data_IF_989677663593
#
_entry.id   IF_989677663593
#
_cell.length_a   1.000
_cell.length_b   1.000
_cell.length_c   1.000
_cell.angle_alpha   90.00
_cell.angle_beta   90.00
_cell.angle_gamma   90.00
#
_symmetry.space_group_name_H-M   'P 1'
#
loop_
_entity.id
_entity.type
_entity.pdbx_description
1 polymer ?
#
# COMPACT_ATOMS: atom_id res chain seq x y z
N UNK A 1 6.82 9.48 -25.04
CA UNK A 1 6.40 10.50 -24.50
C UNK A 1 6.73 10.99 -23.09
N UNK A 2 7.41 11.39 -23.04
CA UNK A 2 7.73 12.54 -21.99
C UNK A 2 8.38 12.13 -20.55
N UNK A 3 9.86 11.88 -19.86
CA UNK A 3 10.61 12.70 -19.76
C UNK A 3 10.60 13.92 -18.76
N UNK A 4 11.72 14.27 -18.05
CA UNK A 4 12.29 15.04 -17.04
C UNK A 4 11.38 14.66 -15.49
N UNK A 5 12.96 14.80 -14.67
CA UNK A 5 14.24 15.61 -13.79
C UNK A 5 12.86 16.01 -12.79
N UNK A 6 13.48 16.08 -11.91
CA UNK A 6 14.91 16.54 -11.39
C UNK A 6 15.01 16.20 -9.89
N UNK A 7 16.62 15.61 -9.82
CA UNK A 7 17.34 15.55 -8.46
C UNK A 7 17.76 17.04 -7.78
N UNK A 8 17.38 17.10 -6.47
CA UNK A 8 17.42 18.29 -5.69
C UNK A 8 18.45 18.00 -4.29
N UNK A 9 19.37 17.73 -4.65
CA UNK A 9 20.57 18.12 -3.46
C UNK A 9 20.59 19.30 -3.22
N UNK A 10 19.85 19.22 -1.65
CA UNK A 10 20.30 20.42 -0.84
C UNK A 10 21.13 20.22 0.11
N UNK A 11 22.35 20.61 -0.33
CA UNK A 11 23.67 21.01 0.83
C UNK A 11 22.89 22.22 2.14
N UNK A 12 22.73 21.45 3.02
CA UNK A 12 23.08 22.96 4.14
C UNK A 12 24.10 22.56 4.57
N UNK A 13 24.63 24.10 3.98
CA UNK A 13 25.78 24.90 4.60
C UNK A 13 25.93 24.96 6.17
N UNK A 14 26.98 24.66 6.98
CA UNK A 14 26.94 25.41 8.01
C UNK A 14 27.17 26.52 7.72
N UNK A 15 26.17 27.16 8.83
CA UNK A 15 26.33 29.27 9.53
C UNK A 15 26.81 28.80 11.28
N UNK A 16 27.54 29.02 10.98
CA UNK A 16 28.66 29.26 12.20
C UNK A 16 28.08 31.03 12.96
N UNK A 17 27.70 30.72 14.12
CA UNK A 17 27.19 32.24 14.68
C UNK A 17 27.98 32.72 15.68
N UNK A 18 29.38 32.71 14.89
CA UNK A 18 30.35 33.37 15.50
C UNK A 18 30.07 34.89 15.23
N UNK A 19 29.43 36.18 16.38
CA UNK A 19 29.50 36.77 16.21
C UNK A 19 28.51 37.19 17.38
N UNK A 20 28.92 38.26 18.32
CA UNK A 20 28.23 38.52 19.78
C UNK A 20 28.91 38.78 20.71
N UNK A 21 30.25 39.36 20.74
CA UNK A 21 31.10 40.56 22.00
C UNK A 21 30.05 42.06 21.76
N UNK A 22 29.52 41.60 23.21
CA UNK A 22 28.81 42.87 23.41
C UNK A 22 29.74 43.46 25.02
N UNK A 23 30.24 44.55 24.36
CA UNK A 23 31.40 45.44 25.46
C UNK A 23 30.39 45.76 26.32
N UNK A 24 30.29 44.72 27.25
CA UNK A 24 28.83 46.11 28.27
C UNK A 24 30.25 46.13 29.23
N UNK A 25 30.42 47.64 28.99
CA UNK A 25 30.37 48.87 30.00
C UNK A 25 31.23 48.70 31.46
N UNK A 26 32.68 49.04 30.96
CA UNK A 26 33.63 49.68 32.42
C UNK A 26 32.84 50.53 32.92
N UNK A 27 31.99 50.19 34.06
CA UNK A 27 31.95 51.29 35.17
C UNK A 27 32.83 51.39 35.77
N UNK A 28 33.22 53.08 35.17
CA UNK A 28 34.19 53.73 36.13
C UNK A 28 34.18 53.73 37.60
N UNK A 29 35.37 53.39 38.20
CA UNK A 29 35.47 53.02 39.86
C UNK A 29 34.95 54.83 39.92
N UNK A 30 34.44 55.19 41.14
CA UNK A 30 34.27 56.50 41.81
C UNK A 30 35.68 56.90 42.17
N UNK A 31 36.51 58.12 42.39
CA UNK A 31 37.37 58.42 42.75
C UNK A 31 37.79 58.48 44.64
N UNK A 32 39.12 57.80 44.86
CA UNK A 32 38.97 57.28 46.20
C UNK A 32 38.90 59.22 47.26
N UNK A 33 38.67 58.80 48.39
CA UNK A 33 38.71 60.63 49.00
C UNK A 33 40.06 60.94 49.82
N UNK A 34 39.88 62.20 49.81
CA UNK A 34 41.24 62.72 50.10
C UNK A 34 41.79 62.74 51.47
N UNK A 35 42.81 62.07 51.90
CA UNK A 35 43.78 62.02 53.26
C UNK A 35 43.21 62.74 53.86
N UNK A 36 42.12 62.37 55.17
CA UNK A 36 42.26 62.99 56.27
C UNK A 36 43.49 62.90 56.96
N UNK A 37 43.46 64.43 57.50
CA UNK A 37 45.06 65.05 58.48
C UNK A 37 45.03 63.79 59.46
N UNK A 38 46.57 63.51 59.19
CA UNK A 38 47.00 62.65 60.58
C UNK A 38 47.17 63.61 61.80
N UNK A 39 46.13 63.05 63.03
CA UNK A 39 46.79 63.89 64.34
C UNK A 39 47.86 63.74 64.89
N UNK A 40 49.19 64.61 65.32
CA UNK A 40 49.76 63.82 66.59
C UNK A 40 49.50 62.75 67.13
N UNK A 41 50.14 61.47 67.22
CA UNK A 41 49.89 60.32 67.60
C UNK A 41 51.00 60.51 68.74
N UNK A 42 50.54 60.57 70.12
CA UNK A 42 51.50 60.36 71.19
C UNK A 42 52.53 59.16 70.86
N UNK A 43 53.61 59.36 71.62
CA UNK A 43 54.29 58.70 71.09
C UNK A 43 54.03 57.12 72.46
N UNK A 44 53.39 56.77 72.01
CA UNK A 44 53.07 54.97 72.77
C UNK A 44 54.77 54.51 72.76
N UNK A 45 55.08 53.59 73.90
CA UNK A 45 56.47 52.78 74.54
C UNK A 45 56.37 51.70 73.24
N UNK A 46 57.84 51.58 73.28
CA UNK A 46 58.27 50.89 71.75
C UNK A 46 57.77 49.04 72.61
N UNK A 47 56.52 48.54 71.86
CA UNK A 47 56.39 46.98 72.29
C UNK A 47 57.86 46.39 71.96
N UNK A 48 57.71 45.28 73.06
CA UNK A 48 58.86 44.42 73.42
C UNK A 48 58.42 43.68 72.29
N UNK A 49 59.63 43.09 71.56
CA UNK A 49 59.85 42.44 70.52
C UNK A 49 59.07 40.50 70.56
N UNK A 50 57.94 40.43 69.63
CA UNK A 50 57.10 39.19 70.55
C UNK A 50 58.03 38.07 70.28
N UNK A 51 58.22 37.41 71.06
CA UNK A 51 58.09 36.30 71.36
C UNK A 51 58.28 35.77 70.12
N UNK A 52 59.35 34.60 69.41
CA UNK A 52 58.68 33.99 67.96
C UNK A 52 58.16 32.14 69.07
N UNK A 53 56.56 32.27 68.04
CA UNK A 53 56.14 31.23 68.39
C UNK A 53 56.49 29.90 69.03
N UNK A 54 56.58 29.26 69.46
CA UNK A 54 56.99 27.84 70.03
C UNK A 54 56.95 26.97 68.39
N UNK A 55 58.19 26.25 67.77
CA UNK A 55 57.59 25.35 66.64
C UNK A 55 56.54 24.31 66.86
N UNK A 56 55.05 24.02 66.01
CA UNK A 56 54.17 23.17 66.48
C UNK A 56 54.78 21.75 66.50
N UNK A 57 53.96 21.26 67.94
CA UNK A 57 54.17 19.67 68.20
C UNK A 57 53.44 18.74 66.84
N UNK A 58 53.96 17.60 66.73
CA UNK A 58 53.67 16.64 65.90
C UNK A 58 52.23 16.63 65.57
N UNK A 59 51.28 16.26 66.75
CA UNK A 59 49.90 16.31 66.70
C UNK A 59 49.38 17.62 66.84
N UNK A 60 49.90 18.60 66.62
CA UNK A 60 49.18 20.15 65.58
C UNK A 60 49.50 20.25 64.46
N UNK A 61 50.46 19.49 63.78
CA UNK A 61 50.43 19.41 62.57
C UNK A 61 50.00 18.30 61.71
N UNK A 62 49.69 17.08 62.63
CA UNK A 62 48.83 16.10 62.29
C UNK A 62 47.61 16.60 61.81
N UNK A 63 46.70 17.63 63.44
CA UNK A 63 45.56 17.68 63.39
C UNK A 63 44.90 19.32 62.20
N UNK A 64 45.96 19.99 61.94
CA UNK A 64 46.16 21.24 60.80
C UNK A 64 46.11 20.41 59.52
N UNK A 65 46.35 19.02 59.21
CA UNK A 65 46.36 18.43 58.03
C UNK A 65 45.40 17.94 57.51
N UNK A 66 44.89 17.19 58.69
CA UNK A 66 43.29 16.54 59.30
C UNK A 66 42.40 17.84 59.03
N UNK A 67 42.45 18.77 59.39
CA UNK A 67 41.40 20.24 59.41
C UNK A 67 41.75 20.32 57.36
N UNK A 68 42.62 20.54 57.14
CA UNK A 68 43.00 20.88 55.39
C UNK A 68 42.28 19.61 54.63
N UNK A 69 42.36 18.32 55.03
CA UNK A 69 41.73 17.20 53.87
C UNK A 69 40.41 17.42 54.41
N UNK A 70 40.13 17.63 55.43
CA UNK A 70 37.86 17.94 55.84
C UNK A 70 37.57 18.86 55.00
N UNK A 71 38.67 20.17 55.06
CA UNK A 71 37.91 21.31 54.44
C UNK A 71 37.67 21.18 52.76
N UNK A 72 38.73 20.06 52.27
CA UNK A 72 39.36 20.11 50.55
C UNK A 72 38.00 18.72 50.20
N UNK A 73 38.18 17.73 51.19
CA UNK A 73 36.48 16.73 51.11
C UNK A 73 35.09 17.16 51.04
N UNK A 74 34.75 17.73 52.08
CA UNK A 74 33.71 18.95 51.75
C UNK A 74 33.55 19.85 50.59
N UNK A 75 34.44 20.40 50.48
CA UNK A 75 34.32 21.25 49.05
C UNK A 75 34.14 20.56 47.52
N UNK A 76 34.35 19.04 47.75
CA UNK A 76 34.82 18.24 46.85
C UNK A 76 33.05 17.51 46.78
N UNK A 77 32.35 17.62 47.47
CA UNK A 77 31.10 17.22 48.00
C UNK A 77 29.69 18.07 47.62
N UNK A 78 30.24 19.44 47.44
CA UNK A 78 29.52 20.41 46.96
C UNK A 78 29.19 20.19 45.35
N UNK A 79 30.04 19.47 44.59
CA UNK A 79 29.95 19.24 43.04
C UNK A 79 28.90 18.33 42.89
N UNK A 80 27.90 20.00 41.80
CA UNK A 80 26.73 19.04 41.78
C UNK A 80 26.54 18.01 41.04
N UNK A 81 27.03 17.30 39.86
CA UNK A 81 27.75 16.50 39.29
C UNK A 81 27.70 15.34 40.04
N UNK A 82 26.91 13.97 39.67
CA UNK A 82 26.96 12.51 40.68
C UNK A 82 27.65 11.89 39.08
N UNK A 83 28.78 11.63 38.84
CA UNK A 83 29.77 11.05 37.85
C UNK A 83 30.39 9.90 38.83
N UNK A 84 30.34 9.01 38.00
CA UNK A 84 31.51 7.77 38.33
C UNK A 84 32.60 8.36 38.72
N UNK A 85 33.43 9.37 37.85
CA UNK A 85 34.66 9.98 38.61
C UNK A 85 34.41 10.90 39.69
N UNK A 86 33.51 11.49 40.01
CA UNK A 86 33.01 13.02 40.72
C UNK A 86 33.27 12.38 42.19
N UNK A 87 32.67 11.05 41.96
CA UNK A 87 31.88 10.14 43.50
C UNK A 87 33.23 9.07 43.51
N UNK A 88 34.21 8.75 42.93
CA UNK A 88 35.59 7.97 43.04
C UNK A 88 36.67 8.78 43.70
N UNK A 89 36.78 10.50 42.95
CA UNK A 89 37.16 11.28 43.78
C UNK A 89 36.81 11.88 45.02
N UNK A 90 35.64 11.82 45.67
CA UNK A 90 35.05 11.98 46.59
C UNK A 90 35.49 10.87 47.66
N UNK A 91 34.77 9.51 47.43
CA UNK A 91 35.85 8.56 47.92
C UNK A 91 36.69 8.30 48.31
N UNK A 92 37.86 9.10 47.46
CA UNK A 92 39.44 8.75 47.69
C UNK A 92 39.95 10.35 48.43
N UNK A 93 38.99 11.42 49.04
CA UNK A 93 39.06 12.72 49.63
C UNK A 93 38.78 12.07 50.97
N UNK A 94 37.95 11.25 51.21
CA UNK A 94 37.54 10.78 52.44
C UNK A 94 37.74 9.95 52.58
N UNK A 95 38.85 8.99 51.85
CA UNK A 95 39.50 7.83 52.22
C UNK A 95 40.83 8.84 53.47
N UNK A 96 41.16 9.22 52.71
CA UNK A 96 42.72 10.14 53.07
C UNK A 96 42.34 10.36 54.62
N UNK A 97 41.53 11.10 54.54
CA UNK A 97 41.20 11.93 55.95
C UNK A 97 41.25 10.61 57.27
N UNK A 98 40.41 9.26 56.43
CA UNK A 98 40.38 8.57 57.46
C UNK A 98 41.70 7.47 57.81
N UNK A 99 42.54 7.52 56.80
CA UNK A 99 43.66 7.32 57.24
C UNK A 99 44.38 7.66 58.14
N UNK A 100 44.22 9.36 58.32
CA UNK A 100 44.82 10.11 59.26
C UNK A 100 44.29 9.67 61.31
N UNK A 101 42.88 10.01 60.54
CA UNK A 101 42.02 9.35 62.31
C UNK A 101 40.81 8.21 61.40
N UNK A 102 40.92 7.00 61.87
CA UNK A 102 40.35 6.04 61.53
C UNK A 102 38.83 6.63 62.36
N UNK A 103 38.95 6.91 63.52
CA UNK A 103 37.38 7.13 64.50
C UNK A 103 37.07 8.37 64.53
N UNK A 104 37.43 9.10 63.29
CA UNK A 104 36.80 10.18 62.74
C UNK A 104 35.51 10.11 62.12
N UNK A 105 34.37 10.08 62.91
CA UNK A 105 32.79 10.00 62.48
C UNK A 105 32.23 10.82 61.11
N UNK A 106 32.59 12.01 61.09
CA UNK A 106 32.49 12.43 60.10
C UNK A 106 33.09 12.13 58.57
N UNK A 107 34.13 11.75 58.79
CA UNK A 107 35.15 10.95 57.30
C UNK A 107 34.63 9.69 57.36
N UNK A 108 33.81 9.16 58.37
CA UNK A 108 33.23 7.56 58.54
C UNK A 108 31.70 7.72 57.35
N UNK A 109 30.70 8.90 57.28
CA UNK A 109 29.92 9.10 57.37
C UNK A 109 30.17 9.39 55.52
N UNK A 110 30.93 10.60 55.17
CA UNK A 110 31.44 11.14 54.03
C UNK A 110 31.97 10.30 53.39
N UNK A 111 32.45 9.23 53.68
CA UNK A 111 33.47 8.07 52.96
C UNK A 111 32.19 6.97 52.36
N UNK A 112 30.95 6.49 53.52
CA UNK A 112 29.90 5.40 52.95
C UNK A 112 29.16 6.32 52.12
N UNK A 113 28.95 7.51 52.35
CA UNK A 113 27.99 8.22 51.63
C UNK A 113 28.86 8.40 49.99
N UNK A 114 30.13 8.69 50.24
CA UNK A 114 30.54 8.78 48.44
C UNK A 114 30.81 6.91 47.59
N UNK A 115 30.78 6.23 48.62
CA UNK A 115 30.30 4.59 48.27
C UNK A 115 29.00 4.08 47.67
N UNK A 116 28.67 4.84 48.25
CA UNK A 116 27.28 4.80 47.58
C UNK A 116 26.34 5.59 46.70
N UNK A 117 27.38 6.41 46.37
CA UNK A 117 26.90 7.21 45.11
C UNK A 117 27.60 7.31 44.02
N UNK A 118 28.97 6.15 43.96
CA UNK A 118 29.19 5.56 43.29
C UNK A 118 29.28 4.21 42.83
N UNK A 119 28.60 3.72 43.75
CA UNK A 119 27.70 2.16 43.25
C UNK A 119 26.37 2.97 42.40
N UNK A 120 25.77 3.93 42.84
CA UNK A 120 24.57 4.66 42.05
C UNK A 120 24.70 5.00 40.61
N UNK A 121 26.13 5.61 40.45
CA UNK A 121 26.44 6.07 39.44
C UNK A 121 26.91 5.14 38.57
N UNK A 122 27.99 3.73 39.06
CA UNK A 122 27.87 2.67 37.99
C UNK A 122 26.99 1.83 37.86
N UNK A 123 25.72 1.78 38.25
CA UNK A 123 24.62 1.54 37.79
C UNK A 123 23.79 2.23 36.88
N UNK A 124 23.57 3.34 37.04
CA UNK A 124 23.48 4.56 35.78
C UNK A 124 24.30 4.13 34.81
N UNK A 125 25.48 4.17 34.95
CA UNK A 125 25.87 3.92 33.56
C UNK A 125 25.48 3.02 32.47
N UNK A 126 25.69 1.58 33.59
CA UNK A 126 25.65 0.58 33.05
C UNK A 126 23.84 0.60 32.36
N UNK A 127 23.28 1.05 33.17
CA UNK A 127 21.74 0.88 32.55
C UNK A 127 21.62 1.87 31.13
N UNK A 128 22.87 3.32 31.17
CA UNK A 128 22.81 3.97 30.12
C UNK A 128 22.94 2.92 28.86
N UNK A 129 24.33 2.54 28.80
CA UNK A 129 24.74 1.42 28.15
C UNK A 129 24.42 0.39 27.80
N UNK A 130 23.30 -0.11 28.19
CA UNK A 130 22.38 -1.32 28.46
C UNK A 130 21.08 -0.49 27.08
N UNK A 131 20.94 0.88 27.41
CA UNK A 131 19.63 1.49 26.58
C UNK A 131 20.15 2.08 24.93
N UNK A 132 22.24 2.06 25.13
CA UNK A 132 22.43 2.26 24.11
C UNK A 132 22.10 1.40 22.96
N UNK A 133 22.65 0.13 23.47
CA UNK A 133 22.89 -1.20 22.86
C UNK A 133 21.37 -1.20 22.44
N UNK A 134 20.48 -1.45 23.34
CA UNK A 134 19.41 -1.74 22.66
C UNK A 134 18.74 -0.85 21.55
N UNK A 135 19.21 0.54 21.51
CA UNK A 135 18.23 1.55 21.04
C UNK A 135 19.49 1.35 19.44
N UNK A 136 20.55 1.00 19.22
CA UNK A 136 21.49 0.90 18.33
C UNK A 136 21.06 -0.66 17.79
N UNK A 137 20.53 -1.55 18.22
CA UNK A 137 19.97 -3.21 17.80
C UNK A 137 18.54 -2.55 17.31
N UNK A 138 17.84 -1.62 17.82
CA UNK A 138 16.44 -1.56 17.46
C UNK A 138 16.75 -0.54 16.04
N UNK A 139 17.72 0.23 15.98
CA UNK A 139 17.62 0.94 14.85
C UNK A 139 18.56 0.33 13.59
N UNK A 140 18.95 -1.22 13.45
CA UNK A 140 19.80 -1.76 12.58
C UNK A 140 18.50 -2.77 12.43
N UNK A 141 17.83 -3.34 13.15
CA UNK A 141 16.19 -4.04 12.71
C UNK A 141 15.05 -3.02 12.09
N UNK A 142 15.44 -1.88 12.41
CA UNK A 142 14.48 -0.39 11.18
C UNK A 142 15.19 -0.59 10.71
N UNK A 143 16.93 -0.48 9.94
CA UNK A 143 16.90 -0.51 8.47
C UNK A 143 16.96 -1.53 8.23
N UNK A 144 17.02 -3.09 8.19
CA UNK A 144 16.88 -4.22 7.79
C UNK A 144 15.50 -4.07 7.33
N UNK A 145 14.35 -3.76 8.06
CA UNK A 145 12.83 -4.34 7.50
C UNK A 145 13.01 -3.32 6.38
N UNK A 146 13.56 -2.08 6.67
CA UNK A 146 12.87 -0.75 5.67
C UNK A 146 14.37 -1.39 4.39
N UNK A 147 15.00 -2.10 3.92
CA UNK A 147 15.66 -2.77 3.38
C UNK A 147 14.50 -4.23 2.38
N UNK A 148 14.25 -4.93 3.59
CA UNK A 148 13.37 -5.79 3.15
C UNK A 148 11.84 -5.87 2.80
N UNK A 149 11.30 -4.62 2.75
CA UNK A 149 10.16 -3.76 2.21
C UNK A 149 10.66 -3.50 0.70
N UNK A 150 11.64 -2.92 1.00
CA UNK A 150 12.13 -2.28 -0.83
C UNK A 150 12.20 -3.06 -1.53
N UNK A 151 13.08 -4.21 -1.20
CA UNK A 151 13.40 -5.18 -1.67
C UNK A 151 12.18 -5.91 -2.26
N UNK A 152 10.89 -6.24 -1.48
CA UNK A 152 9.81 -6.92 -1.78
C UNK A 152 8.91 -6.12 -3.22
N UNK A 153 8.78 -4.32 -2.73
CA UNK A 153 8.05 -3.78 -3.63
C UNK A 153 9.25 -3.99 -4.70
N UNK A 154 10.31 -4.07 -4.79
CA UNK A 154 11.23 -4.01 -6.20
C UNK A 154 10.58 -5.69 -6.53
N UNK A 155 9.39 -6.46 -6.59
CA UNK A 155 9.81 -7.47 -6.58
C UNK A 155 10.89 -8.76 -6.47
N UNK A 156 12.29 -8.49 -5.37
CA UNK A 156 13.41 -8.99 -5.43
C UNK A 156 13.08 -10.21 -4.37
N UNK A 157 12.23 -11.05 -4.38
CA UNK A 157 11.61 -11.85 -3.21
C UNK A 157 13.32 -12.66 -2.91
N UNK A 158 14.14 -13.03 -3.49
CA UNK A 158 14.92 -13.82 -2.55
C UNK A 158 16.03 -12.43 -1.59
N UNK A 159 15.87 -11.62 -2.02
CA UNK A 159 16.49 -10.62 -1.48
C UNK A 159 15.42 -10.14 -0.28
N UNK A 160 14.64 -9.66 -0.31
CA UNK A 160 13.36 -9.55 0.62
C UNK A 160 14.04 -11.11 1.61
N UNK A 161 13.65 -12.19 1.59
CA UNK A 161 13.33 -13.24 2.20
C UNK A 161 15.13 -12.89 3.26
N UNK A 162 15.83 -12.84 2.40
CA UNK A 162 17.15 -12.76 3.23
C UNK A 162 17.19 -12.01 4.41
N UNK A 163 16.89 -10.51 3.66
CA UNK A 163 16.90 -9.76 4.76
C UNK A 163 15.54 -9.77 5.82
N UNK A 164 14.57 -10.32 5.93
CA UNK A 164 13.78 -10.71 7.01
C UNK A 164 14.14 -12.02 7.91
N UNK A 165 14.91 -12.95 7.18
CA UNK A 165 15.49 -13.73 7.87
C UNK A 165 16.75 -13.09 9.10
N UNK A 166 17.58 -12.38 7.97
CA UNK A 166 18.14 -11.26 9.23
C UNK A 166 17.82 -10.93 10.25
N UNK A 167 16.55 -10.19 10.06
CA UNK A 167 15.73 -9.65 10.87
C UNK A 167 14.87 -10.30 12.34
N UNK A 168 15.20 -11.28 11.62
CA UNK A 168 14.48 -12.24 12.71
C UNK A 168 15.71 -13.41 13.93
N UNK A 169 16.94 -13.57 13.02
CA UNK A 169 17.86 -14.39 13.21
C UNK A 169 18.10 -12.80 15.22
N UNK A 170 18.14 -11.46 14.70
CA UNK A 170 18.18 -10.54 15.71
C UNK A 170 17.10 -10.37 16.81
N UNK A 171 15.26 -10.54 16.37
CA UNK A 171 14.69 -10.34 17.07
C UNK A 171 13.43 -11.36 16.22
N UNK A 172 13.22 -12.61 17.05
CA UNK A 172 12.88 -13.76 16.65
C UNK A 172 10.96 -13.42 17.01
N UNK A 173 10.56 -12.83 17.83
CA UNK A 173 9.11 -12.68 17.20
C UNK A 173 8.62 -11.08 16.95
N UNK A 174 9.62 -10.25 16.49
CA UNK A 174 9.07 -9.01 15.72
C UNK A 174 7.93 -9.51 14.58
N UNK A 175 6.46 -8.48 15.28
CA UNK A 175 5.67 -9.56 14.31
C UNK A 175 5.60 -8.56 12.70
N UNK A 176 6.33 -7.23 12.59
CA UNK A 176 6.23 -6.92 10.96
C UNK A 176 7.05 -8.27 10.33
N UNK A 177 8.52 -8.46 10.35
CA UNK A 177 8.96 -9.45 9.85
C UNK A 177 8.42 -10.94 9.72
N UNK A 178 7.63 -11.23 10.86
CA UNK A 178 6.86 -12.18 10.31
C UNK A 178 5.64 -12.06 9.25
N UNK A 179 5.32 -10.65 9.33
CA UNK A 179 4.16 -10.86 8.50
C UNK A 179 4.47 -10.77 6.46
N UNK A 180 5.81 -9.86 7.22
CA UNK A 180 6.39 -9.88 5.59
C UNK A 180 6.99 -11.25 5.03
N UNK A 181 7.62 -12.24 5.98
CA UNK A 181 7.77 -13.77 5.38
C UNK A 181 6.48 -14.07 4.82
N UNK A 182 5.60 -13.80 5.43
CA UNK A 182 4.07 -14.71 5.04
C UNK A 182 3.82 -14.22 3.43
N UNK A 183 3.54 -12.55 2.99
CA UNK A 183 3.97 -12.16 2.30
C UNK A 183 4.83 -12.60 0.91
N UNK A 184 6.45 -12.63 1.57
CA UNK A 184 7.36 -12.76 0.18
C UNK A 184 6.56 -14.24 -0.17
N UNK A 185 6.63 -15.80 1.01
CA UNK A 185 6.14 -16.65 0.68
C UNK A 185 4.68 -16.44 -0.25
N UNK A 186 4.09 -16.47 -0.27
CA UNK A 186 2.40 -16.17 -1.29
C UNK A 186 2.69 -15.16 -2.24
N UNK A 187 3.46 -14.27 -2.21
CA UNK A 187 4.22 -13.77 -3.69
C UNK A 187 4.82 -14.43 -4.80
N UNK A 188 5.79 -15.76 -3.96
CA UNK A 188 6.58 -16.54 -4.44
C UNK A 188 5.60 -17.44 -5.17
N UNK A 189 4.85 -18.15 -4.17
CA UNK A 189 3.63 -19.33 -4.71
C UNK A 189 2.90 -18.97 -5.63
N UNK A 190 2.52 -17.46 -5.93
CA UNK A 190 1.74 -17.07 -7.22
C UNK A 190 2.79 -16.66 -8.11
N UNK A 191 4.11 -16.67 -8.56
CA UNK A 191 4.81 -16.60 -9.23
C UNK A 191 5.24 -17.93 -10.07
N UNK A 192 5.26 -18.83 -8.93
CA UNK A 192 5.49 -20.30 -9.23
C UNK A 192 4.10 -20.96 -10.24
N UNK A 193 3.17 -20.67 -9.67
CA UNK A 193 1.66 -21.08 -10.19
C UNK A 193 1.43 -20.57 -11.55
N UNK A 194 1.70 -19.10 -11.22
CA UNK A 194 1.58 -18.27 -12.88
C UNK A 194 2.60 -18.86 -13.57
N UNK A 195 3.91 -19.02 -13.58
CA UNK A 195 4.93 -19.79 -14.65
C UNK A 195 4.19 -21.37 -14.87
N UNK A 196 3.68 -22.21 -13.90
CA UNK A 196 3.09 -23.33 -14.22
C UNK A 196 1.80 -23.10 -15.13
N UNK A 197 1.01 -22.43 -14.51
CA UNK A 197 -0.10 -22.01 -15.30
C UNK A 197 0.16 -21.54 -17.10
N UNK A 198 1.41 -20.98 -17.61
CA UNK A 198 2.02 -20.78 -18.40
C UNK A 198 2.38 -21.73 -19.50
N UNK A 199 3.28 -22.21 -18.35
CA UNK A 199 3.51 -23.70 -19.07
C UNK A 199 2.79 -24.85 -19.58
N UNK A 200 2.06 -25.07 -18.39
CA UNK A 200 0.83 -25.95 -19.15
C UNK A 200 -0.39 -24.73 -20.12
N UNK A 201 -0.88 -24.06 -19.66
CA UNK A 201 -1.22 -23.00 -20.99
C UNK A 201 -0.82 -23.06 -22.38
N UNK A 202 0.75 -22.90 -22.37
CA UNK A 202 1.52 -23.07 -23.50
C UNK A 202 1.13 -24.75 -24.00
N UNK A 203 1.28 -25.61 -23.17
CA UNK A 203 1.08 -26.72 -24.15
C UNK A 203 -0.06 -27.30 -24.47
N UNK A 204 -1.56 -26.44 -23.26
CA UNK A 204 -2.65 -26.87 -24.44
C UNK A 204 -2.72 -26.39 -25.61
N UNK A 205 -2.34 -24.74 -25.67
CA UNK A 205 -2.30 -23.72 -26.65
C UNK A 205 -2.35 -24.22 -27.78
N UNK A 206 -1.00 -25.09 -27.67
CA UNK A 206 -0.18 -25.45 -29.18
C UNK A 206 -1.32 -26.73 -29.49
N UNK A 207 -1.65 -27.35 -28.75
CA UNK A 207 -2.01 -28.79 -29.36
C UNK A 207 -3.81 -28.37 -29.99
N UNK A 208 -4.88 -27.30 -29.11
CA UNK A 208 -5.76 -26.64 -29.69
C UNK A 208 -5.66 -26.21 -30.62
N UNK A 209 -4.44 -25.26 -31.40
CA UNK A 209 -4.05 -24.48 -32.70
C UNK A 209 -3.38 -25.91 -33.50
N UNK A 210 -3.14 -26.84 -33.30
CA UNK A 210 -3.00 -27.89 -34.36
C UNK A 210 -4.12 -28.68 -34.59
N UNK A 211 -4.68 -29.10 -33.38
CA UNK A 211 -6.57 -29.75 -33.76
C UNK A 211 -7.25 -28.87 -34.38
N UNK A 212 -7.17 -27.31 -34.37
CA UNK A 212 -8.12 -26.63 -34.98
C UNK A 212 -7.46 -26.66 -36.17
N UNK A 213 -6.15 -26.58 -36.61
CA UNK A 213 -5.30 -26.47 -37.97
C UNK A 213 -5.92 -27.32 -38.97
N UNK A 214 -5.67 -28.62 -38.23
CA UNK A 214 -6.25 -29.75 -38.81
C UNK A 214 -7.35 -30.02 -39.33
N UNK A 215 -8.32 -29.72 -38.15
CA UNK A 215 -9.63 -29.53 -38.49
C UNK A 215 -10.61 -28.55 -39.56
N UNK A 216 -9.56 -27.31 -39.49
CA UNK A 216 -10.19 -26.10 -40.12
C UNK A 216 -9.50 -26.46 -41.92
N UNK A 217 -8.23 -27.49 -42.38
CA UNK A 217 -8.17 -27.77 -43.15
C UNK A 217 -8.68 -28.78 -44.30
N UNK A 218 -9.54 -30.20 -43.06
CA UNK A 218 -10.62 -30.82 -43.70
C UNK A 218 -11.84 -30.09 -44.13
N UNK A 219 -12.07 -29.09 -43.43
CA UNK A 219 -13.59 -28.31 -43.82
C UNK A 219 -13.04 -27.16 -45.07
N UNK A 220 -12.26 -27.14 -45.20
CA UNK A 220 -11.28 -26.40 -46.87
C UNK A 220 -12.01 -27.34 -47.93
N UNK A 221 -11.31 -28.70 -47.75
CA UNK A 221 -11.70 -29.39 -49.05
C UNK A 221 -13.19 -30.19 -49.16
N UNK A 222 -13.64 -29.84 -48.20
CA UNK A 222 -14.97 -30.72 -48.36
C UNK A 222 -15.91 -29.41 -48.87
N UNK A 223 -15.63 -28.02 -48.51
CA UNK A 223 -16.02 -26.77 -49.22
C UNK A 223 -16.24 -26.70 -51.11
N UNK A 224 -14.56 -27.20 -51.03
CA UNK A 224 -14.37 -26.97 -52.31
C UNK A 224 -15.56 -28.34 -53.31
N UNK A 225 -15.22 -29.32 -52.63
CA UNK A 225 -16.18 -30.74 -53.57
C UNK A 225 -17.86 -29.81 -52.85
N UNK A 226 -18.74 -29.57 -52.23
CA UNK A 226 -19.71 -28.63 -52.16
C UNK A 226 -20.16 -27.49 -52.86
N UNK A 227 -19.14 -26.88 -53.32
CA UNK A 227 -19.24 -25.28 -54.05
C UNK A 227 -19.25 -26.02 -55.67
N UNK A 228 -19.13 -27.36 -56.21
CA UNK A 228 -19.38 -27.76 -57.40
C UNK A 228 -20.71 -28.55 -57.71
N UNK A 229 -21.13 -28.98 -56.51
CA UNK A 229 -22.07 -29.61 -56.35
C UNK A 229 -23.58 -28.36 -55.76
N UNK A 230 -23.29 -27.29 -55.43
CA UNK A 230 -24.36 -26.08 -55.57
C UNK A 230 -24.66 -25.68 -56.61
N UNK A 231 -23.32 -25.13 -57.53
CA UNK A 231 -23.45 -24.80 -58.89
C UNK A 231 -24.76 -25.03 -59.68
N UNK A 232 -25.71 -26.25 -59.84
CA UNK A 232 -26.26 -27.02 -60.38
C UNK A 232 -27.93 -27.31 -60.12
N UNK A 233 -28.22 -26.82 -59.04
CA UNK A 233 -29.64 -27.07 -58.00
C UNK A 233 -30.18 -25.88 -58.57
N UNK A 234 -31.55 -26.02 -59.65
CA UNK A 234 -32.79 -25.25 -60.22
C UNK A 234 -32.97 -24.15 -59.11
N UNK A 235 -33.02 -23.19 -59.70
CA UNK A 235 -33.89 -21.89 -58.90
C UNK A 235 -34.64 -22.45 -57.96
N UNK A 236 -34.77 -22.51 -56.42
CA UNK A 236 -36.12 -23.32 -55.80
C UNK A 236 -37.25 -22.11 -55.88
N UNK A 237 -38.56 -22.58 -55.92
CA UNK A 237 -39.44 -21.71 -55.73
C UNK A 237 -39.36 -20.66 -55.09
N UNK A 238 -39.48 -19.42 -55.41
CA UNK A 238 -39.67 -18.24 -54.59
C UNK A 238 -41.03 -17.60 -53.89
N UNK A 239 -41.26 -17.84 -52.65
CA UNK A 239 -42.68 -16.99 -51.97
C UNK A 239 -42.66 -16.08 -52.09
N UNK A 240 -44.20 -15.35 -52.05
CA UNK A 240 -44.06 -13.83 -51.85
C UNK A 240 -45.28 -13.82 -50.63
N UNK A 241 -45.89 -12.67 -50.06
CA UNK A 241 -46.50 -12.51 -49.25
C UNK A 241 -47.47 -11.14 -49.98
N UNK A 242 -48.48 -11.47 -49.83
CA UNK A 242 -49.38 -10.52 -50.17
C UNK A 242 -50.36 -9.86 -49.17
N UNK A 243 -50.03 -8.54 -48.33
CA UNK A 243 -50.67 -7.75 -47.31
C UNK A 243 -52.34 -7.97 -48.23
N UNK A 244 -53.47 -8.46 -48.00
CA UNK A 244 -54.98 -8.24 -48.55
C UNK A 244 -55.37 -7.43 -47.73
N UNK A 245 -55.20 -7.37 -46.29
CA UNK A 245 -55.99 -5.93 -45.50
C UNK A 245 -55.26 -5.44 -44.61
N UNK A 246 -55.45 -3.89 -44.18
CA UNK A 246 -54.58 -3.61 -43.25
C UNK A 246 -54.20 -2.21 -44.35
N UNK A 247 -53.13 -1.18 -43.35
CA UNK A 247 -52.56 0.09 -44.11
C UNK A 247 -51.97 -0.56 -44.86
N UNK A 248 -51.11 -1.02 -45.41
CA UNK A 248 -50.13 -1.89 -46.34
C UNK A 248 -51.27 -2.64 -47.52
N UNK A 249 -51.95 -2.82 -47.38
CA UNK A 249 -53.15 -3.46 -48.65
C UNK A 249 -52.78 -3.18 -49.97
N UNK A 250 -52.26 -4.52 -50.57
CA UNK A 250 -52.20 -4.29 -52.12
C UNK A 250 -50.46 -4.89 -52.02
N UNK A 251 -49.48 -4.35 -50.90
CA UNK A 251 -48.13 -4.91 -50.89
C UNK A 251 -47.55 -6.73 -51.24
N UNK A 252 -46.77 -6.41 -52.01
CA UNK A 252 -45.54 -8.04 -51.94
C UNK A 252 -44.55 -7.61 -51.42
N UNK A 253 -44.36 -8.77 -51.21
CA UNK A 253 -42.94 -8.63 -50.57
C UNK A 253 -42.18 -10.08 -50.82
N UNK A 254 -41.48 -10.40 -50.77
CA UNK A 254 -40.57 -11.82 -51.20
C UNK A 254 -40.08 -12.45 -49.89
N UNK A 255 -40.04 -13.58 -49.72
CA UNK A 255 -39.69 -14.19 -48.65
C UNK A 255 -38.10 -14.62 -49.36
N UNK A 256 -36.99 -13.95 -48.79
CA UNK A 256 -35.55 -13.67 -49.16
C UNK A 256 -34.68 -14.66 -48.04
N UNK A 257 -35.24 -14.59 -46.43
CA UNK A 257 -34.25 -15.06 -45.89
C UNK A 257 -34.74 -16.20 -45.27
N UNK A 258 -34.08 -17.18 -45.07
CA UNK A 258 -34.48 -18.34 -44.24
C UNK A 258 -35.29 -18.90 -43.08
N UNK A 259 -35.58 -17.13 -42.62
CA UNK A 259 -36.81 -16.76 -41.37
C UNK A 259 -37.04 -15.29 -41.32
N UNK A 260 -37.76 -15.44 -41.86
CA UNK A 260 -38.84 -14.45 -42.28
C UNK A 260 -39.91 -13.88 -41.19
N UNK A 261 -39.57 -12.94 -40.49
CA UNK A 261 -40.42 -12.19 -39.12
C UNK A 261 -41.10 -11.18 -39.17
N UNK A 262 -42.60 -11.45 -38.66
CA UNK A 262 -43.59 -10.37 -39.29
C UNK A 262 -44.08 -9.82 -37.83
N UNK A 263 -43.82 -8.62 -37.76
CA UNK A 263 -44.37 -7.88 -36.19
C UNK A 263 -44.91 -6.03 -36.56
N UNK A 264 -44.97 -5.66 -35.64
CA UNK A 264 -45.01 -4.33 -35.51
C UNK A 264 -44.37 -3.11 -35.70
N UNK A 265 -43.09 -3.61 -34.85
CA UNK A 265 -42.18 -2.76 -35.03
C UNK A 265 -40.98 -2.80 -35.60
N UNK A 266 -40.29 -2.04 -36.06
CA UNK A 266 -38.75 -2.25 -36.99
C UNK A 266 -37.92 -2.27 -35.29
N UNK A 267 -37.20 -3.13 -35.00
CA UNK A 267 -36.35 -3.61 -34.05
C UNK A 267 -35.13 -2.23 -34.65
N UNK A 268 -34.28 -2.00 -33.09
CA UNK A 268 -33.33 -1.14 -33.09
C UNK A 268 -31.53 -2.19 -33.22
N UNK A 269 -31.85 -3.06 -32.89
CA UNK A 269 -30.95 -3.90 -32.73
C UNK A 269 -30.34 -5.25 -34.42
N UNK A 270 -29.50 -4.86 -35.20
CA UNK A 270 -29.42 -5.93 -36.21
C UNK A 270 -29.95 -7.66 -36.23
N UNK A 271 -30.36 -8.00 -34.93
CA UNK A 271 -30.80 -9.56 -34.63
C UNK A 271 -32.43 -9.45 -34.06
N UNK A 272 -33.05 -8.12 -34.37
CA UNK A 272 -33.82 -7.82 -33.74
C UNK A 272 -35.07 -7.31 -35.21
N UNK A 273 -34.61 -7.07 -36.26
CA UNK A 273 -35.79 -6.40 -37.28
C UNK A 273 -36.48 -7.60 -37.45
N UNK A 274 -37.58 -7.08 -37.80
CA UNK A 274 -38.94 -7.61 -38.92
C UNK A 274 -38.68 -7.21 -40.12
N UNK A 275 -38.92 -8.37 -40.98
CA UNK A 275 -38.67 -8.25 -42.47
C UNK A 275 -39.92 -7.86 -42.95
N UNK A 276 -41.37 -8.15 -42.35
CA UNK A 276 -42.17 -6.85 -42.67
C UNK A 276 -43.29 -6.47 -41.34
N UNK A 277 -42.58 -5.33 -41.66
CA UNK A 277 -43.46 -4.79 -40.68
C UNK A 277 -45.15 -4.29 -40.94
N UNK A 278 -46.47 -4.28 -40.13
CA UNK A 278 -47.50 -4.07 -39.99
C UNK A 278 -47.60 -2.94 -39.30
N UNK A 279 -48.03 -1.80 -39.73
CA UNK A 279 -48.84 -0.64 -38.97
C UNK A 279 -50.31 -1.03 -38.68
N UNK A 280 -50.49 -0.98 -37.06
CA UNK A 280 -51.49 -1.48 -37.23
C UNK A 280 -51.80 -0.04 -36.40
N UNK A 281 -52.87 0.89 -35.96
CA UNK A 281 -53.57 1.75 -35.26
C UNK A 281 -54.06 1.08 -33.51
N UNK A 282 -54.39 -0.24 -33.65
CA UNK A 282 -54.94 -0.13 -32.55
C UNK A 282 -53.80 -0.85 -31.57
N UNK A 283 -52.63 -1.03 -31.92
CA UNK A 283 -51.10 -1.83 -31.58
C UNK A 283 -51.59 -3.05 -30.88
N UNK A 284 -52.93 -3.95 -31.59
CA UNK A 284 -53.15 -4.99 -31.18
C UNK A 284 -52.12 -6.18 -32.10
N UNK A 285 -51.35 -5.74 -33.38
CA UNK A 285 -50.28 -6.44 -33.62
C UNK A 285 -48.81 -6.67 -32.92
N UNK A 286 -48.69 -7.61 -32.05
CA UNK A 286 -47.26 -7.90 -31.35
C UNK A 286 -45.53 -7.31 -32.09
N UNK A 287 -44.97 -6.49 -31.21
CA UNK A 287 -43.59 -6.40 -32.12
C UNK A 287 -43.11 -7.64 -32.96
N UNK A 288 -43.23 -8.59 -32.18
CA UNK A 288 -42.46 -10.23 -32.73
C UNK A 288 -44.13 -10.84 -32.67
N UNK A 289 -44.78 -10.93 -33.76
CA UNK A 289 -45.78 -11.60 -34.04
C UNK A 289 -45.63 -12.65 -34.33
N UNK A 290 -44.95 -13.01 -35.69
CA UNK A 290 -45.04 -14.35 -36.04
C UNK A 290 -43.60 -14.63 -37.03
N UNK A 291 -43.13 -15.77 -37.30
CA UNK A 291 -42.42 -15.44 -37.92
C UNK A 291 -42.57 -17.29 -39.33
N UNK A 292 -42.06 -16.71 -40.08
CA UNK A 292 -42.08 -18.17 -41.43
C UNK A 292 -40.44 -18.22 -41.87
N UNK A 293 -40.87 -20.14 -41.23
CA UNK A 293 -39.15 -20.03 -41.66
C UNK A 293 -39.24 -21.45 -42.57
N UNK A 294 -37.87 -21.20 -43.28
CA UNK A 294 -37.77 -22.42 -44.88
C UNK A 294 -37.44 -23.30 -44.55
N UNK A 295 -37.98 -24.75 -44.79
CA UNK A 295 -36.97 -26.01 -44.24
C UNK A 295 -37.38 -26.62 -45.40
N UNK A 296 -35.84 -26.35 -46.77
CA UNK A 296 -36.23 -26.72 -47.88
C UNK A 296 -36.77 -26.85 -48.84
N UNK A 297 -37.98 -26.98 -49.30
CA UNK A 297 -39.07 -26.30 -49.75
C UNK A 297 -40.49 -26.30 -49.15
N UNK A 298 -40.62 -26.44 -48.12
CA UNK A 298 -41.82 -26.27 -47.02
C UNK A 298 -41.50 -24.67 -46.40
N UNK A 299 -42.60 -24.37 -46.09
CA UNK A 299 -42.84 -22.81 -45.28
C UNK A 299 -43.37 -23.62 -44.45
N UNK A 300 -42.63 -22.90 -43.08
CA UNK A 300 -43.49 -23.42 -41.46
C UNK A 300 -43.95 -21.73 -40.83
N UNK A 301 -45.31 -21.40 -40.90
CA UNK A 301 -45.49 -20.30 -39.94
C UNK A 301 -45.35 -20.79 -38.66
N UNK A 302 -44.95 -19.98 -37.74
CA UNK A 302 -44.89 -19.85 -36.04
C UNK A 302 -45.58 -18.66 -35.14
N UNK A 303 -46.99 -18.85 -34.90
CA UNK A 303 -46.79 -17.57 -34.18
C UNK A 303 -46.47 -17.70 -32.61
N UNK A 304 -45.75 -16.54 -32.75
CA UNK A 304 -45.05 -15.97 -30.88
C UNK A 304 -45.88 -14.27 -30.17
N UNK A 305 -47.02 -14.52 -31.06
CA UNK A 305 -47.95 -13.34 -30.45
C UNK A 305 -48.35 -13.59 -29.10
N UNK A 306 -49.09 -11.93 -28.75
CA UNK A 306 -49.84 -12.20 -27.49
C UNK A 306 -51.40 -12.53 -27.74
N UNK A 307 -51.96 -11.82 -28.97
CA UNK A 307 -53.29 -11.73 -29.22
C UNK A 307 -53.62 -13.15 -30.24
N UNK A 308 -52.91 -14.18 -30.64
CA UNK A 308 -52.95 -14.85 -32.05
C UNK A 308 -52.79 -14.41 -33.16
N UNK A 309 -52.65 -15.58 -33.89
CA UNK A 309 -52.47 -15.75 -35.66
C UNK A 309 -54.12 -16.81 -35.80
N UNK A 310 -54.74 -16.28 -36.64
CA UNK A 310 -55.38 -17.15 -37.60
C UNK A 310 -55.12 -17.79 -38.64
N UNK A 311 -54.90 -18.78 -38.97
CA UNK A 311 -54.50 -19.58 -40.48
C UNK A 311 -55.42 -20.45 -41.10
N UNK A 312 -56.53 -19.78 -41.99
CA UNK A 312 -57.67 -20.20 -42.97
C UNK A 312 -58.90 -20.08 -41.97
N UNK A 313 -58.70 -19.04 -40.98
CA UNK A 313 -60.15 -18.65 -40.39
C UNK A 313 -59.52 -19.81 -38.88
N UNK A 314 -58.93 -20.77 -39.34
CA UNK A 314 -58.30 -21.42 -37.73
C UNK A 314 -56.76 -20.69 -36.62
N UNK A 315 -57.51 -20.61 -35.38
CA UNK A 315 -56.79 -20.04 -34.62
C UNK A 315 -55.50 -21.02 -34.37
N UNK A 316 -53.92 -20.63 -34.56
CA UNK A 316 -53.10 -21.41 -34.21
C UNK A 316 -52.84 -21.48 -32.86
N UNK A 317 -51.75 -22.52 -32.74
CA UNK A 317 -51.11 -22.88 -30.99
C UNK A 317 -50.22 -22.05 -31.19
N UNK A 318 -49.89 -21.39 -30.03
CA UNK A 318 -48.34 -20.30 -30.24
C UNK A 318 -47.21 -21.41 -29.98
N UNK A 319 -46.25 -20.86 -30.68
CA UNK A 319 -45.03 -21.61 -30.78
C UNK A 319 -45.23 -23.11 -31.65
N UNK A 320 -46.36 -23.58 -32.48
CA UNK A 320 -46.55 -24.81 -33.15
C UNK A 320 -46.10 -24.34 -34.47
N UNK A 321 -45.51 -25.22 -35.32
CA UNK A 321 -45.12 -24.87 -36.86
C UNK A 321 -46.19 -25.54 -37.72
N UNK A 322 -46.88 -24.74 -38.11
CA UNK A 322 -47.70 -25.01 -39.27
C UNK A 322 -47.31 -24.83 -40.47
N UNK A 323 -47.57 -25.88 -41.69
CA UNK A 323 -47.28 -25.96 -43.06
C UNK A 323 -47.96 -25.08 -43.79
N UNK A 324 -47.46 -23.93 -44.61
CA UNK A 324 -48.53 -23.24 -45.47
C UNK A 324 -48.02 -23.43 -46.88
N UNK A 325 -49.38 -23.87 -47.15
CA UNK A 325 -49.62 -24.36 -48.62
C UNK A 325 -49.57 -22.82 -49.98
N UNK A 326 -49.82 -23.14 -50.92
CA UNK A 326 -49.83 -22.00 -51.78
C UNK A 326 -51.83 -21.28 -52.00
N UNK A 327 -51.64 -20.03 -51.77
CA UNK A 327 -52.74 -19.33 -51.63
C UNK A 327 -53.58 -19.32 -50.06
N UNK A 328 -52.95 -19.94 -49.38
CA UNK A 328 -53.40 -19.97 -47.57
C UNK A 328 -53.23 -18.44 -47.26
N UNK A 329 -54.36 -18.03 -46.23
CA UNK A 329 -54.50 -16.55 -45.67
C UNK A 329 -54.28 -16.97 -44.09
N UNK A 330 -53.39 -15.85 -43.24
CA UNK A 330 -53.25 -15.61 -41.98
C UNK A 330 -53.41 -14.45 -41.64
N UNK A 331 -54.38 -14.29 -40.54
CA UNK A 331 -55.06 -13.52 -39.92
C UNK A 331 -53.86 -12.75 -38.53
N UNK A 332 -53.35 -11.51 -38.32
CA UNK A 332 -52.55 -11.13 -37.24
C UNK A 332 -53.49 -10.32 -36.16
N UNK A 333 -53.85 -10.65 -35.19
CA UNK A 333 -54.65 -10.30 -33.88
C UNK A 333 -55.86 -9.52 -34.48
N UNK A 334 -56.40 -10.12 -35.71
CA UNK A 334 -57.89 -9.75 -36.03
C UNK A 334 -57.24 -8.15 -36.86
N UNK A 335 -56.24 -7.79 -37.04
CA UNK A 335 -56.24 -6.25 -37.55
C UNK A 335 -55.44 -6.38 -39.16
N UNK A 336 -54.54 -7.44 -39.05
CA UNK A 336 -53.86 -7.26 -40.77
C UNK A 336 -54.41 -9.02 -41.32
N UNK A 337 -54.74 -8.94 -42.61
CA UNK A 337 -54.68 -10.29 -43.66
C UNK A 337 -53.76 -10.57 -44.28
N UNK A 338 -52.47 -11.76 -44.69
CA UNK A 338 -51.84 -11.42 -45.57
C UNK A 338 -52.12 -13.20 -46.22
N UNK A 339 -51.82 -13.07 -47.07
CA UNK A 339 -51.98 -14.19 -48.14
C UNK A 339 -50.98 -15.02 -48.74
N UNK A 340 -50.20 -15.92 -48.48
CA UNK A 340 -48.93 -16.85 -49.09
C UNK A 340 -49.56 -17.34 -50.43
N UNK A 341 -48.12 -16.72 -51.30
CA UNK A 341 -48.60 -17.08 -52.35
C UNK A 341 -47.14 -17.89 -53.28
N UNK A 342 -46.81 -18.99 -53.55
CA UNK A 342 -45.56 -19.46 -54.31
C UNK A 342 -45.41 -19.18 -55.45
N UNK A 343 -44.17 -18.44 -56.11
CA UNK A 343 -44.34 -18.45 -57.60
C UNK A 343 -43.53 -19.17 -58.53
#
# INVERSE_FOLDING_TARGET
MRALLAAAALLILAADPAAGQWPFGRRRQPPPPPPAQTAPAQAAPAPAAPAQPAAPTPEQIQAEEKARLLRDARARDFTRQVTAQNAEERLMAWGLVRAIDPADGEALRGYEQARRDLDAAKKLEEANKAREADAETQKQVRAQLREANAAFDAGELDRADRAVEDVLATSPDDPQALSLRAAVAEKRRSREFRRLLLSVGGFFGLSAAVIFWMAWRGIKERRSRKKEEAASTPAAPRALLKVVDGISRGRLVPLQADVFRIGAAQGEGAGEQNDLVISDSGAVVSRYHCSIIRKGKDYLLIDSSLNGTELNGTPLQRGEHHVLADGDEFILARAARVKFLVT
#
